data_IF_732677824317
#
_entry.id   IF_732677824317
#
_cell.length_a   1.000
_cell.length_b   1.000
_cell.length_c   1.000
_cell.angle_alpha   90.00
_cell.angle_beta   90.00
_cell.angle_gamma   90.00
#
_symmetry.space_group_name_H-M   'P 1'
#
loop_
_entity.id
_entity.type
_entity.pdbx_description
1 polymer ?
#
# COMPACT_ATOMS: atom_id res chain seq x y z
N UNK A 1 -5.73 -9.18 -6.56
CA UNK A 1 -5.65 -8.05 -6.15
C UNK A 1 -4.31 -7.76 -7.34
N UNK A 2 -4.35 -6.14 -7.08
CA UNK A 2 -3.86 -5.38 -8.76
C UNK A 2 -2.27 -5.88 -8.53
N UNK A 3 -1.58 -5.75 -9.78
CA UNK A 3 -0.25 -6.37 -9.43
C UNK A 3 0.62 -4.27 -10.42
N UNK A 4 1.49 -4.35 -9.41
CA UNK A 4 2.29 -3.12 -10.20
C UNK A 4 2.35 -2.88 -11.77
N UNK A 5 1.96 -1.60 -11.78
CA UNK A 5 1.70 -0.70 -12.96
C UNK A 5 0.51 -0.89 -13.77
N UNK A 6 -0.52 -1.96 -13.11
CA UNK A 6 -1.77 -1.82 -12.95
C UNK A 6 -2.81 0.00 -13.07
N UNK A 7 -3.05 0.35 -13.63
CA UNK A 7 -4.53 1.19 -13.23
C UNK A 7 -4.86 1.25 -11.70
N UNK A 8 -5.24 0.25 -11.13
CA UNK A 8 -6.07 -0.10 -10.15
C UNK A 8 -5.04 -0.34 -9.10
N UNK A 9 -3.72 -0.28 -9.36
CA UNK A 9 -2.52 -0.34 -8.35
C UNK A 9 -2.44 0.79 -7.36
N UNK A 10 -2.51 0.65 -5.96
CA UNK A 10 -2.97 1.94 -4.91
C UNK A 10 -2.40 1.70 -3.60
N UNK A 11 -2.23 2.54 -2.91
CA UNK A 11 -1.49 2.43 -1.11
C UNK A 11 -2.23 1.25 -0.74
N UNK A 12 -3.88 1.15 -1.09
CA UNK A 12 -4.55 -0.33 -0.55
C UNK A 12 -3.79 -1.50 -0.77
N UNK A 13 -3.42 -1.88 -2.35
CA UNK A 13 -2.47 -2.74 -2.87
C UNK A 13 -1.76 -3.46 -2.10
N UNK A 14 -0.51 -1.94 -1.82
CA UNK A 14 0.81 -2.40 -1.37
C UNK A 14 0.77 -2.56 0.10
N UNK A 15 -0.50 -2.40 0.94
CA UNK A 15 -0.44 -2.67 2.24
C UNK A 15 -0.89 -3.87 2.68
N UNK A 16 -1.94 -4.14 1.43
CA UNK A 16 -2.50 -5.96 1.77
C UNK A 16 -1.45 -6.38 1.34
N UNK A 17 -1.09 -6.47 0.29
CA UNK A 17 0.53 -7.63 -0.03
C UNK A 17 1.27 -7.54 0.84
N UNK A 18 1.69 -6.51 1.54
CA UNK A 18 2.79 -6.05 2.71
C UNK A 18 2.38 -7.64 3.49
N UNK A 19 1.30 -7.37 4.57
CA UNK A 19 0.82 -8.47 5.32
C UNK A 19 0.07 -9.38 4.72
N UNK A 20 -0.53 -9.84 3.65
CA UNK A 20 -1.42 -10.79 3.36
C UNK A 20 -1.19 -11.40 1.98
N UNK A 21 -1.17 -12.78 1.84
CA UNK A 21 -1.23 -12.80 0.30
C UNK A 21 -3.09 -13.29 0.41
N UNK A 22 -3.83 -12.49 -1.09
CA UNK A 22 -4.66 -12.17 -1.52
C UNK A 22 -4.69 -13.19 -2.79
N UNK A 23 -5.88 -13.92 -2.47
CA UNK A 23 -6.01 -14.25 -3.88
C UNK A 23 -7.80 -14.27 -4.29
N UNK A 24 -8.14 -13.65 -6.11
CA UNK A 24 -9.43 -13.74 -6.44
C UNK A 24 -10.29 -15.04 -6.29
N UNK A 25 -11.09 -15.02 -6.09
CA UNK A 25 -11.60 -16.20 -6.10
C UNK A 25 -13.23 -16.50 -7.40
N UNK A 26 -13.47 -15.68 -7.12
CA UNK A 26 -14.95 -15.18 -7.98
C UNK A 26 -15.36 -14.01 -8.24
N UNK A 27 -15.87 -14.09 -9.54
CA UNK A 27 -16.76 -12.69 -9.43
C UNK A 27 -18.25 -12.92 -9.01
N UNK A 28 -18.62 -12.22 -9.01
CA UNK A 28 -20.11 -12.49 -8.40
C UNK A 28 -20.81 -11.36 -9.03
N UNK A 29 -22.01 -11.55 -9.91
CA UNK A 29 -22.77 -10.84 -10.68
C UNK A 29 -23.76 -10.02 -9.91
N UNK A 30 -24.25 -8.74 -10.28
CA UNK A 30 -25.54 -8.10 -9.71
C UNK A 30 -26.61 -9.05 -9.41
N UNK A 31 -26.97 -10.26 -10.19
CA UNK A 31 -28.38 -10.95 -10.03
C UNK A 31 -28.55 -11.85 -9.05
N UNK A 32 -27.05 -12.24 -8.53
CA UNK A 32 -27.07 -12.70 -6.99
C UNK A 32 -27.22 -12.02 -6.26
N UNK A 33 -27.74 -11.15 -6.04
CA UNK A 33 -28.13 -10.20 -4.40
C UNK A 33 -29.79 -9.95 -5.03
N UNK A 34 -30.67 -9.06 -3.65
CA UNK A 34 -31.71 -8.79 -3.76
C UNK A 34 -32.01 -7.94 -2.73
N UNK A 35 -32.41 -6.82 -2.57
CA UNK A 35 -32.07 -6.06 -4.30
C UNK A 35 -30.82 -5.86 -5.39
N UNK A 36 -30.76 -5.59 -6.38
CA UNK A 36 -29.34 -5.79 -6.79
C UNK A 36 -28.49 -4.48 -6.81
N UNK A 37 -27.60 -4.42 -6.30
CA UNK A 37 -26.40 -3.68 -6.74
C UNK A 37 -26.16 -3.01 -7.89
N UNK A 38 -25.69 -1.71 -7.80
CA UNK A 38 -25.27 -0.72 -8.84
C UNK A 38 -23.86 -0.96 -9.83
N UNK A 39 -23.12 -2.17 -9.04
CA UNK A 39 -21.73 -2.38 -9.25
C UNK A 39 -21.83 -3.86 -9.36
N UNK A 40 -20.65 -4.55 -9.21
CA UNK A 40 -20.19 -5.89 -10.03
C UNK A 40 -19.09 -6.28 -8.47
N UNK A 41 -19.74 -7.16 -7.79
CA UNK A 41 -19.06 -7.99 -6.64
C UNK A 41 -17.94 -8.89 -6.76
N UNK A 42 -17.00 -9.24 -5.70
CA UNK A 42 -16.04 -10.01 -6.02
C UNK A 42 -15.73 -11.30 -4.15
N UNK A 43 -15.72 -12.03 -4.89
CA UNK A 43 -14.97 -12.52 -3.31
C UNK A 43 -13.10 -12.85 -3.47
N UNK A 44 -12.63 -12.57 -2.58
CA UNK A 44 -11.79 -12.57 -1.88
C UNK A 44 -11.18 -13.42 -1.13
N UNK A 45 -10.16 -13.78 -0.91
CA UNK A 45 -9.61 -14.44 0.17
C UNK A 45 -7.84 -13.72 0.60
N UNK A 46 -7.62 -13.59 1.63
CA UNK A 46 -7.08 -12.97 2.43
C UNK A 46 -6.22 -13.80 3.36
N UNK A 47 -4.98 -14.64 3.47
CA UNK A 47 -4.21 -14.82 4.06
C UNK A 47 -3.15 -14.28 4.60
N UNK A 48 -2.96 -13.80 6.11
CA UNK A 48 -2.55 -12.99 6.75
C UNK A 48 -0.86 -13.95 6.91
N UNK A 49 0.35 -13.04 6.43
CA UNK A 49 1.30 -13.42 6.00
C UNK A 49 2.29 -13.99 8.07
N UNK A 50 3.16 -15.21 8.12
CA UNK A 50 3.06 -15.33 9.34
C UNK A 50 4.63 -15.95 8.89
N UNK A 51 5.66 -15.88 10.09
CA UNK A 51 5.49 -14.49 10.40
C UNK A 51 5.20 -13.64 9.58
N UNK A 52 4.63 -12.29 10.52
CA UNK A 52 5.02 -10.85 9.32
C UNK A 52 5.94 -10.53 9.30
N UNK A 53 5.85 -9.47 8.20
CA UNK A 53 6.93 -8.78 8.02
C UNK A 53 7.76 -8.11 8.91
N UNK A 54 8.79 -8.20 9.48
CA UNK A 54 9.76 -7.21 10.42
C UNK A 54 9.54 -5.72 9.72
N UNK A 55 8.98 -5.35 10.01
CA UNK A 55 8.81 -3.91 9.35
C UNK A 55 8.14 -2.86 10.31
N UNK A 56 9.33 -1.66 10.41
CA UNK A 56 8.59 -0.39 11.02
C UNK A 56 7.25 0.23 10.51
N UNK A 57 5.99 -0.27 11.10
CA UNK A 57 4.62 0.24 10.14
C UNK A 57 4.63 1.67 10.03
N UNK A 58 5.18 2.75 11.19
CA UNK A 58 5.15 4.24 11.09
C UNK A 58 6.11 4.59 9.81
N UNK A 59 7.22 3.92 9.65
CA UNK A 59 8.25 4.34 8.25
C UNK A 59 7.56 4.11 7.33
N UNK A 60 6.76 3.06 7.40
CA UNK A 60 6.65 2.36 6.02
C UNK A 60 5.36 3.05 5.59
N UNK A 61 4.31 3.54 6.49
CA UNK A 61 3.26 4.65 6.01
C UNK A 61 3.74 5.39 5.48
N UNK A 62 4.72 6.45 6.13
CA UNK A 62 5.35 7.26 5.44
C UNK A 62 5.77 7.05 4.20
N UNK A 63 6.41 6.12 3.84
CA UNK A 63 7.18 5.88 2.51
C UNK A 63 5.78 5.92 1.27
N UNK A 64 4.68 4.92 1.82
CA UNK A 64 3.26 4.54 0.70
C UNK A 64 3.13 6.12 0.94
N UNK A 65 3.14 7.07 1.91
CA UNK A 65 2.48 8.76 1.93
C UNK A 65 3.08 9.58 1.15
N UNK A 66 4.45 9.02 0.77
CA UNK A 66 4.78 10.68 -0.25
C UNK A 66 4.60 9.62 -1.56
N UNK A 67 5.22 8.16 -1.69
CA UNK A 67 5.00 7.62 -2.91
C UNK A 67 3.65 7.42 -3.81
N UNK A 68 2.29 7.24 -3.06
CA UNK A 68 1.01 7.34 -3.46
C UNK A 68 0.35 9.11 -3.30
N UNK A 69 0.82 9.83 -3.10
CA UNK A 69 -0.04 11.20 -2.79
C UNK A 69 -0.11 11.91 -4.49
N UNK A 70 1.12 11.94 -4.91
CA UNK A 70 0.98 12.47 -6.45
C UNK A 70 1.06 11.46 -7.48
N UNK A 71 0.02 10.55 -7.65
CA UNK A 71 0.13 8.76 -8.73
C UNK A 71 1.01 9.96 -10.07
N UNK A 72 0.51 11.08 -10.15
CA UNK A 72 0.73 11.55 -11.87
C UNK A 72 2.31 12.23 -11.98
N UNK A 73 3.26 11.93 -10.96
CA UNK A 73 4.47 12.32 -10.38
C UNK A 73 5.86 11.43 -10.60
N UNK A 74 6.99 11.17 -10.84
CA UNK A 74 7.97 10.23 -10.43
C UNK A 74 8.01 10.50 -9.42
N UNK A 75 9.10 9.05 -8.84
CA UNK A 75 9.19 9.05 -7.26
C UNK A 75 10.46 10.04 -7.17
N UNK A 76 11.03 10.17 -7.79
CA UNK A 76 12.33 11.24 -7.94
C UNK A 76 11.97 12.70 -7.80
N UNK A 77 10.86 12.60 -8.43
CA UNK A 77 10.23 14.18 -8.14
C UNK A 77 9.37 14.18 -6.42
N UNK A 78 8.35 13.13 -6.38
CA UNK A 78 8.60 12.84 -5.11
C UNK A 78 9.35 13.55 -3.74
N UNK A 79 10.59 12.21 -4.14
CA UNK A 79 11.86 12.80 -2.77
C UNK A 79 12.07 13.65 -2.98
N UNK A 80 12.76 14.90 -4.05
CA UNK A 80 13.55 15.65 -4.29
C UNK A 80 13.01 16.33 -3.41
N UNK A 81 11.44 16.61 -2.96
CA UNK A 81 10.48 17.87 -2.47
C UNK A 81 11.70 17.90 -0.70
N UNK A 82 11.82 19.25 -0.97
CA UNK A 82 12.54 19.94 0.25
C UNK A 82 12.60 19.18 1.75
N UNK A 83 10.45 19.19 1.86
CA UNK A 83 10.51 18.88 3.52
C UNK A 83 10.44 17.49 3.59
N UNK A 84 10.45 16.36 2.16
CA UNK A 84 10.80 14.71 2.24
C UNK A 84 12.02 14.52 2.65
N UNK A 85 13.06 15.78 1.64
CA UNK A 85 14.74 15.37 2.34
C UNK A 85 14.93 15.74 4.13
N UNK A 86 14.74 16.66 4.16
CA UNK A 86 14.45 17.19 5.54
C UNK A 86 13.78 15.73 6.23
N UNK A 87 12.66 15.67 6.22
CA UNK A 87 12.14 14.35 7.33
C UNK A 87 13.18 13.27 7.13
N UNK A 88 13.73 12.96 5.69
CA UNK A 88 14.62 11.52 5.48
C UNK A 88 15.80 11.73 6.47
N UNK A 89 16.34 12.88 6.91
CA UNK A 89 17.77 13.35 7.01
C UNK A 89 17.27 12.88 8.49
N UNK A 90 16.40 13.83 9.20
CA UNK A 90 15.88 13.73 10.47
C UNK A 90 15.73 12.49 11.09
N UNK A 91 15.25 11.46 10.35
CA UNK A 91 15.04 9.89 11.00
C UNK A 91 16.16 9.17 10.76
N UNK A 92 17.42 9.83 9.99
CA UNK A 92 18.29 8.50 9.44
C UNK A 92 19.35 9.45 10.62
N UNK A 93 19.64 10.71 11.24
CA UNK A 93 20.11 11.16 12.83
C UNK A 93 19.79 10.47 13.85
N UNK A 94 18.44 9.89 13.97
CA UNK A 94 17.38 9.46 15.07
C UNK A 94 18.00 7.90 15.25
N UNK A 95 18.13 7.18 13.97
CA UNK A 95 18.93 5.89 14.12
C UNK A 95 19.98 5.56 14.16
N UNK A 96 20.86 5.96 13.65
CA UNK A 96 22.19 6.43 14.36
C UNK A 96 22.15 7.08 16.33
N UNK A 97 21.26 7.53 16.91
CA UNK A 97 21.57 7.88 18.16
C UNK A 97 21.13 6.76 18.78
N UNK A 98 20.05 5.56 18.04
CA UNK A 98 19.24 4.67 18.63
C UNK A 98 20.11 3.56 18.48
N UNK A 99 21.37 3.27 18.03
CA UNK A 99 22.13 1.96 17.44
C UNK A 99 24.02 2.42 18.35
N UNK A 100 23.83 3.54 19.26
CA UNK A 100 25.06 3.55 19.85
C UNK A 100 24.54 3.28 21.23
#
# INVERSE_FOLDING_TARGET
MAKPGSELYCRLSVNVQLLSRVDHLIKVGKNNFKPPPKVESSIVRIEPKNPLPDIDFLEWDGLLRICFIRKNKTLKAAFKHKKVLQMLKANSDRHEQTMG
#
